data_IF_786185444251
#
_entry.id   IF_786185444251
#
_cell.length_a   1.000
_cell.length_b   1.000
_cell.length_c   1.000
_cell.angle_alpha   90.00
_cell.angle_beta   90.00
_cell.angle_gamma   90.00
#
_symmetry.space_group_name_H-M   'P 1'
#
loop_
_entity.id
_entity.type
_entity.pdbx_description
1 polymer ?
#
# COMPACT_ATOMS: atom_id res chain seq x y z
N UNK A 1 -2.38 -13.75 -4.30
CA UNK A 1 -1.75 -12.64 -3.38
C UNK A 1 -3.86 -11.94 -3.65
N UNK A 2 -3.78 -10.71 -2.67
CA UNK A 2 -4.93 -10.06 -2.97
C UNK A 2 -4.76 -9.54 -4.27
N UNK A 3 -6.35 -9.38 -5.30
CA UNK A 3 -5.98 -8.62 -6.42
C UNK A 3 -5.89 -6.86 -6.64
N UNK A 4 -4.90 -7.16 -7.59
CA UNK A 4 -4.10 -5.52 -7.60
C UNK A 4 -4.91 -5.28 -9.30
N UNK A 5 -4.29 -3.98 -9.18
CA UNK A 5 -5.35 -2.99 -10.32
C UNK A 5 -3.90 -3.59 -11.83
N UNK A 6 -4.49 -3.36 -12.41
CA UNK A 6 -3.45 -3.51 -13.99
C UNK A 6 -2.18 -2.56 -13.75
N UNK A 7 -1.16 -3.19 -14.14
CA UNK A 7 0.00 -2.72 -14.30
C UNK A 7 1.08 -1.89 -12.37
N UNK A 8 -0.30 -1.89 -11.51
CA UNK A 8 0.31 -1.87 -10.22
C UNK A 8 1.08 -2.69 -9.57
N UNK A 9 2.64 -2.74 -9.16
CA UNK A 9 3.08 -3.40 -8.68
C UNK A 9 2.83 -4.39 -6.92
N UNK A 10 2.23 -5.60 -6.58
CA UNK A 10 2.15 -6.00 -5.58
C UNK A 10 3.34 -7.10 -5.07
N UNK A 11 3.66 -6.55 -3.79
CA UNK A 11 4.89 -7.11 -2.90
C UNK A 11 4.07 -8.76 -1.89
N UNK A 12 4.90 -9.55 -1.50
CA UNK A 12 4.55 -10.62 -0.34
C UNK A 12 5.83 -11.21 0.00
N UNK A 13 6.07 -11.21 1.31
CA UNK A 13 6.97 -12.07 1.91
C UNK A 13 7.15 -13.27 1.79
N UNK A 14 7.49 -14.10 1.31
CA UNK A 14 8.46 -15.40 1.61
C UNK A 14 9.02 -15.93 2.32
N UNK A 15 9.30 -16.63 3.79
CA UNK A 15 9.94 -17.04 5.07
C UNK A 15 10.89 -17.64 4.50
N UNK A 16 11.73 -17.36 4.79
CA UNK A 16 12.67 -18.92 4.16
C UNK A 16 13.76 -19.52 5.91
N UNK A 17 12.88 -20.71 6.40
CA UNK A 17 13.51 -20.75 7.82
C UNK A 17 14.31 -21.86 7.95
N UNK A 18 15.05 -22.19 8.57
CA UNK A 18 16.03 -22.96 8.88
C UNK A 18 15.87 -23.82 10.24
N UNK A 19 15.15 -24.83 9.72
CA UNK A 19 14.97 -25.91 11.05
C UNK A 19 16.18 -27.30 11.27
N UNK A 20 16.91 -27.03 10.47
CA UNK A 20 18.36 -28.31 10.30
C UNK A 20 19.29 -28.02 11.68
N UNK A 21 20.31 -28.75 11.44
CA UNK A 21 21.72 -28.35 12.84
C UNK A 21 22.61 -27.44 11.84
N UNK A 22 22.68 -27.73 10.62
CA UNK A 22 23.79 -26.73 9.66
C UNK A 22 23.13 -25.71 9.19
N UNK A 23 24.07 -25.09 9.10
CA UNK A 23 23.57 -23.85 8.06
C UNK A 23 22.97 -24.43 6.59
N UNK A 24 21.69 -24.01 6.10
CA UNK A 24 21.06 -23.52 5.08
C UNK A 24 21.47 -22.76 4.21
N UNK A 25 22.26 -23.15 2.98
CA UNK A 25 23.06 -22.56 1.65
C UNK A 25 22.07 -22.27 0.62
N UNK A 26 21.56 -21.07 0.44
CA UNK A 26 20.23 -20.88 -0.93
C UNK A 26 21.07 -20.64 -2.03
N UNK A 27 21.92 -21.14 -2.53
CA UNK A 27 22.44 -21.09 -4.12
C UNK A 27 22.21 -20.44 -5.21
N UNK A 28 20.55 -19.98 -5.27
CA UNK A 28 19.68 -19.57 -6.39
C UNK A 28 18.37 -19.43 -6.09
N UNK A 29 17.62 -18.68 -7.06
CA UNK A 29 16.23 -18.60 -6.88
C UNK A 29 15.71 -18.32 -8.71
N UNK A 30 14.87 -19.16 -8.82
CA UNK A 30 14.25 -18.81 -10.41
C UNK A 30 12.83 -18.68 -10.42
N UNK A 31 11.95 -17.95 -11.31
CA UNK A 31 10.70 -18.07 -11.75
C UNK A 31 10.46 -18.76 -12.47
N UNK A 32 9.88 -19.93 -12.44
CA UNK A 32 9.50 -20.76 -13.65
C UNK A 32 7.83 -20.70 -13.94
N UNK A 33 7.62 -21.29 -15.19
CA UNK A 33 6.15 -21.40 -15.31
C UNK A 33 5.61 -20.11 -16.83
N UNK A 34 4.27 -20.63 -16.99
CA UNK A 34 3.86 -19.53 -17.97
C UNK A 34 3.80 -18.17 -17.92
N UNK A 35 3.53 -17.61 -16.53
CA UNK A 35 3.15 -16.43 -16.49
C UNK A 35 4.47 -15.91 -15.69
N UNK A 36 5.83 -16.35 -15.31
CA UNK A 36 7.12 -16.30 -14.65
C UNK A 36 7.43 -14.34 -15.45
N UNK A 37 7.22 -14.08 -16.51
CA UNK A 37 7.76 -12.86 -16.68
C UNK A 37 6.55 -11.81 -15.54
N UNK A 38 5.65 -11.85 -15.39
CA UNK A 38 5.11 -11.16 -14.54
C UNK A 38 5.26 -11.60 -12.94
N UNK A 39 6.25 -12.18 -12.73
CA UNK A 39 7.20 -12.27 -11.31
C UNK A 39 8.30 -12.08 -11.10
N UNK A 40 8.90 -11.15 -10.14
CA UNK A 40 10.63 -10.85 -9.72
C UNK A 40 10.30 -11.56 -8.29
N UNK A 41 11.68 -11.32 -7.68
CA UNK A 41 12.21 -11.66 -6.34
C UNK A 41 13.30 -10.88 -6.17
N UNK A 42 13.10 -10.72 -4.58
CA UNK A 42 14.04 -9.87 -3.77
C UNK A 42 14.42 -10.72 -2.70
N UNK A 43 15.88 -11.07 -3.00
CA UNK A 43 16.33 -12.27 -1.43
C UNK A 43 17.71 -11.72 -1.36
N UNK A 44 18.12 -10.63 -1.36
CA UNK A 44 19.14 -9.64 -1.09
C UNK A 44 20.27 -10.50 -1.79
N UNK A 45 21.59 -10.58 -1.46
CA UNK A 45 22.66 -11.12 -2.73
C UNK A 45 22.54 -12.69 -1.86
N UNK A 46 22.97 -13.90 -3.11
CA UNK A 46 23.09 -14.83 -3.13
C UNK A 46 24.42 -15.27 -3.36
N UNK A 47 24.97 -16.22 -2.83
CA UNK A 47 24.19 -17.07 -2.08
C UNK A 47 23.80 -16.86 -0.22
N UNK A 48 22.37 -16.78 -0.45
CA UNK A 48 21.82 -17.13 1.09
C UNK A 48 22.48 -17.84 2.38
N UNK A 49 23.36 -17.54 3.30
CA UNK A 49 23.16 -18.46 4.07
C UNK A 49 22.25 -18.23 5.73
N UNK A 50 21.15 -19.13 5.74
CA UNK A 50 20.38 -19.22 6.94
C UNK A 50 20.85 -20.12 8.21
N UNK A 51 20.88 -19.51 9.13
CA UNK A 51 21.99 -20.48 10.17
C UNK A 51 20.87 -21.29 10.82
N UNK A 52 21.21 -22.18 12.05
CA UNK A 52 20.35 -23.07 12.55
C UNK A 52 19.09 -22.35 13.30
N UNK A 53 17.81 -22.78 13.37
CA UNK A 53 16.97 -22.11 13.93
C UNK A 53 16.47 -20.34 13.90
N UNK A 54 17.33 -20.29 12.15
CA UNK A 54 17.22 -18.48 11.57
C UNK A 54 16.35 -18.68 10.71
N UNK A 55 15.76 -17.31 10.62
CA UNK A 55 14.83 -17.01 9.11
C UNK A 55 15.35 -16.24 8.52
N UNK A 56 14.94 -16.29 6.98
CA UNK A 56 15.65 -14.96 5.92
C UNK A 56 13.86 -15.25 4.75
N UNK A 57 14.10 -13.66 4.54
CA UNK A 57 12.89 -13.14 3.40
C UNK A 57 13.61 -13.05 2.41
N UNK A 58 12.34 -13.58 1.57
CA UNK A 58 12.62 -13.24 0.00
C UNK A 58 11.05 -12.44 -0.02
N UNK A 59 11.25 -11.41 -0.77
CA UNK A 59 9.98 -10.69 -1.71
C UNK A 59 10.21 -11.06 -2.92
N UNK A 60 8.93 -11.60 -3.03
CA UNK A 60 8.15 -12.01 -4.24
C UNK A 60 6.86 -10.64 -4.69
N UNK A 61 7.90 -10.12 -6.13
CA UNK A 61 6.89 -9.03 -6.37
C UNK A 61 6.09 -9.88 -7.88
N UNK A 62 4.66 -9.19 -7.87
CA UNK A 62 3.54 -9.41 -9.20
C UNK A 62 3.19 -7.82 -9.53
N UNK A 63 3.27 -7.74 -11.04
CA UNK A 63 3.09 -7.07 -11.91
C UNK A 63 2.23 -7.57 -13.05
N UNK A 64 0.51 -7.65 -12.78
CA UNK A 64 0.23 -8.11 -14.01
C UNK A 64 -0.26 -6.90 -14.89
N UNK A 65 0.04 -7.15 -16.32
CA UNK A 65 0.04 -5.64 -17.16
C UNK A 65 -1.80 -5.97 -17.78
N UNK A 66 -2.26 -7.00 -17.43
CA UNK A 66 -3.75 -7.06 -18.49
C UNK A 66 -4.62 -8.09 -16.98
N UNK A 67 -5.50 -7.71 -17.08
CA UNK A 67 -6.90 -8.12 -15.96
C UNK A 67 -6.63 -9.39 -16.28
N UNK A 68 -6.63 -10.42 -15.32
CA UNK A 68 -6.25 -11.90 -15.73
C UNK A 68 -5.55 -12.52 -14.35
N UNK A 69 -5.72 -14.04 -14.45
CA UNK A 69 -5.29 -14.60 -13.60
C UNK A 69 -4.17 -15.24 -13.62
N UNK A 70 -2.86 -14.88 -12.93
CA UNK A 70 -1.53 -15.46 -13.07
C UNK A 70 -0.79 -16.04 -12.06
N UNK A 71 0.12 -17.43 -12.78
CA UNK A 71 0.71 -18.56 -11.97
C UNK A 71 1.65 -18.75 -12.55
N UNK A 72 2.99 -18.84 -11.60
CA UNK A 72 4.42 -19.44 -11.66
C UNK A 72 5.10 -20.32 -10.24
N UNK A 73 6.17 -20.94 -11.15
CA UNK A 73 6.68 -21.56 -9.36
C UNK A 73 8.11 -20.65 -9.47
N UNK A 74 8.45 -20.40 -8.13
CA UNK A 74 9.32 -20.23 -7.57
C UNK A 74 10.18 -21.21 -7.13
N UNK A 75 11.36 -21.63 -8.28
CA UNK A 75 12.44 -22.20 -7.65
C UNK A 75 13.46 -22.14 -6.75
N UNK A 76 13.94 -22.63 -5.50
CA UNK A 76 14.36 -22.86 -4.62
C UNK A 76 15.41 -23.64 -4.83
N UNK A 77 16.96 -23.16 -4.74
CA UNK A 77 18.08 -24.23 -4.75
C UNK A 77 18.59 -23.81 -3.65
N UNK A 78 19.08 -25.16 -2.87
CA UNK A 78 19.72 -24.84 -1.71
C UNK A 78 20.60 -26.03 -1.55
N UNK A 79 22.13 -26.22 -0.49
CA UNK A 79 22.09 -27.58 -0.25
C UNK A 79 21.39 -28.46 0.79
N UNK A 80 19.57 -28.07 0.82
CA UNK A 80 19.13 -29.49 1.08
C UNK A 80 19.19 -30.51 0.71
N UNK A 81 19.83 -31.75 0.94
CA UNK A 81 19.50 -32.55 0.60
C UNK A 81 18.89 -33.30 -0.52
N UNK A 82 17.16 -33.30 0.19
CA UNK A 82 16.40 -34.00 -0.33
C UNK A 82 15.05 -33.08 -0.65
N UNK A 83 15.28 -31.90 -0.49
CA UNK A 83 14.41 -30.68 -1.02
C UNK A 83 15.01 -29.72 -2.63
N UNK A 84 16.39 -29.77 -2.63
CA UNK A 84 16.78 -28.97 -3.78
C UNK A 84 16.86 -29.86 -5.31
N UNK A 85 16.03 -28.47 -6.20
CA UNK A 85 15.42 -27.43 -5.77
C UNK A 85 14.22 -27.70 -5.16
N UNK A 86 13.62 -26.69 -4.38
CA UNK A 86 12.41 -26.55 -3.81
C UNK A 86 11.41 -25.80 -4.58
N UNK A 87 10.10 -26.28 -4.87
CA UNK A 87 9.38 -25.65 -5.92
C UNK A 87 7.98 -25.00 -5.07
N UNK A 88 8.04 -23.89 -5.18
CA UNK A 88 6.79 -23.30 -4.61
C UNK A 88 5.90 -22.44 -5.60
N UNK A 89 4.90 -22.93 -5.65
CA UNK A 89 3.39 -22.54 -6.40
C UNK A 89 2.82 -21.11 -5.93
N UNK A 90 3.01 -19.99 -6.82
CA UNK A 90 2.64 -18.68 -6.67
C UNK A 90 1.50 -18.47 -7.49
N UNK A 91 0.76 -17.72 -7.36
CA UNK A 91 -0.71 -17.41 -7.61
C UNK A 91 -0.98 -15.58 -7.59
N UNK A 92 -1.57 -14.94 -8.42
CA UNK A 92 -1.57 -13.74 -8.50
C UNK A 92 -3.02 -13.09 -9.70
N UNK A 93 -3.65 -12.33 -9.14
CA UNK A 93 -4.69 -11.63 -9.96
C UNK A 93 -4.09 -9.80 -10.38
N UNK A 94 -4.83 -10.20 -11.66
CA UNK A 94 -4.42 -8.48 -11.91
C UNK A 94 -6.07 -8.02 -12.42
N UNK A 95 -6.39 -7.00 -12.13
CA UNK A 95 -8.11 -6.72 -12.40
C UNK A 95 -8.26 -4.81 -13.05
N UNK A 96 -9.19 -4.70 -13.74
CA UNK A 96 -9.28 -3.10 -13.41
C UNK A 96 -9.53 -2.52 -12.34
N UNK A 97 -9.10 -1.23 -12.16
CA UNK A 97 -9.37 0.03 -11.00
C UNK A 97 -10.52 0.13 -11.02
N UNK A 98 -11.54 0.04 -11.98
CA UNK A 98 -12.93 0.13 -11.77
C UNK A 98 -13.57 -0.82 -11.27
N UNK A 99 -13.12 -2.60 -11.09
CA UNK A 99 -13.54 -3.56 -10.46
C UNK A 99 -13.58 -3.07 -9.11
N UNK A 100 -12.29 -2.88 -8.56
CA UNK A 100 -11.73 -2.96 -6.91
C UNK A 100 -12.90 -2.00 -6.56
N UNK A 101 -13.00 -0.99 -7.18
CA UNK A 101 -13.81 -0.23 -6.50
C UNK A 101 -15.22 -0.69 -6.19
N UNK A 102 -15.70 -1.59 -7.60
CA UNK A 102 -17.04 -1.83 -7.59
C UNK A 102 -17.76 -3.22 -7.00
N UNK A 103 -16.27 -3.85 -6.49
CA UNK A 103 -16.44 -4.69 -5.42
C UNK A 103 -16.52 -4.40 -4.10
N UNK A 104 -15.76 -3.31 -3.69
CA UNK A 104 -15.70 -2.55 -2.54
C UNK A 104 -17.57 -1.85 -2.74
N UNK A 105 -17.67 -1.30 -3.39
CA UNK A 105 -18.93 -0.67 -3.08
C UNK A 105 -20.19 -1.82 -3.25
N UNK A 106 -20.53 -3.34 -3.85
CA UNK A 106 -20.61 -4.11 -3.63
C UNK A 106 -20.91 -4.67 -2.21
N UNK A 107 -19.71 -4.66 -1.93
CA UNK A 107 -19.42 -5.34 -0.19
C UNK A 107 -19.97 -4.19 0.48
N UNK A 108 -20.02 -2.62 0.50
CA UNK A 108 -20.74 -2.14 0.81
C UNK A 108 -22.02 -1.91 0.76
N UNK A 109 -22.95 -2.94 0.00
CA UNK A 109 -24.88 -2.85 0.25
C UNK A 109 -24.78 -1.41 -0.96
N UNK A 110 -24.19 -0.79 -2.00
CA UNK A 110 -23.88 0.47 -2.54
C UNK A 110 -24.25 -0.41 -3.91
N UNK A 111 -25.37 0.55 -4.38
CA UNK A 111 -26.07 -0.04 -6.16
C UNK A 111 -26.23 1.66 -7.12
N UNK A 112 -26.45 1.29 -8.30
CA UNK A 112 -26.42 2.15 -8.69
C UNK A 112 -26.16 3.54 -8.42
N UNK A 113 -27.26 4.73 -8.51
CA UNK A 113 -26.88 6.01 -8.52
C UNK A 113 -25.75 6.23 -6.69
N UNK A 114 -26.40 5.57 -5.72
CA UNK A 114 -25.38 5.82 -4.37
C UNK A 114 -24.20 4.77 -4.23
N UNK A 115 -24.13 4.27 -5.70
CA UNK A 115 -22.14 3.92 -5.66
C UNK A 115 -21.56 4.44 -6.27
N UNK A 116 -22.07 6.02 -7.13
CA UNK A 116 -21.11 6.69 -7.56
C UNK A 116 -19.81 6.83 -6.57
N UNK A 117 -18.73 7.35 -7.45
CA UNK A 117 -17.85 7.67 -6.40
C UNK A 117 -17.81 9.02 -5.40
N UNK A 118 -18.47 9.96 -6.38
CA UNK A 118 -19.03 11.43 -5.48
C UNK A 118 -19.74 11.27 -4.52
N UNK A 119 -20.83 9.98 -5.10
CA UNK A 119 -22.13 10.11 -4.08
C UNK A 119 -21.90 10.23 -2.65
N UNK A 120 -22.45 10.87 -2.05
CA UNK A 120 -22.42 10.91 -0.48
C UNK A 120 -23.85 10.53 -0.02
N UNK A 121 -24.29 8.79 0.12
CA UNK A 121 -25.10 8.02 -0.12
C UNK A 121 -26.20 8.35 1.44
N UNK A 122 -25.09 8.88 2.63
CA UNK A 122 -25.36 8.82 4.22
C UNK A 122 -25.40 9.75 4.52
N UNK A 123 -25.39 11.06 3.47
CA UNK A 123 -25.51 12.38 3.84
C UNK A 123 -24.52 13.23 4.73
N UNK A 124 -23.51 12.84 4.96
CA UNK A 124 -22.09 12.76 6.16
C UNK A 124 -21.20 13.83 5.68
N UNK A 125 -21.23 13.75 4.46
CA UNK A 125 -20.02 15.00 3.63
C UNK A 125 -18.74 14.05 3.20
N UNK A 126 -18.92 12.86 3.16
CA UNK A 126 -17.72 12.05 2.58
C UNK A 126 -18.60 11.07 1.59
N UNK A 127 -17.48 11.85 0.37
CA UNK A 127 -17.96 10.91 -1.02
C UNK A 127 -17.22 9.19 -1.03
N UNK A 128 -17.97 8.72 -1.23
CA UNK A 128 -17.24 7.23 -1.46
C UNK A 128 -15.78 6.97 -1.98
N UNK A 129 -15.46 7.76 -2.74
CA UNK A 129 -13.82 7.83 -3.09
C UNK A 129 -13.33 7.63 -2.06
N UNK A 130 -13.53 9.14 -0.76
CA UNK A 130 -12.51 9.28 0.39
C UNK A 130 -12.97 7.70 1.14
N UNK A 131 -14.27 7.03 1.42
CA UNK A 131 -14.17 6.39 2.18
C UNK A 131 -13.40 5.14 1.39
N UNK A 132 -13.60 4.69 0.76
CA UNK A 132 -12.45 3.34 -0.32
C UNK A 132 -11.20 3.91 -0.11
N UNK A 133 -11.08 4.51 -0.31
CA UNK A 133 -9.30 5.35 0.01
C UNK A 133 -9.09 5.16 0.80
N UNK A 134 -9.84 5.67 2.20
CA UNK A 134 -9.31 5.51 3.51
C UNK A 134 -9.73 4.36 4.51
N UNK A 135 -10.22 3.62 3.76
CA UNK A 135 -10.77 2.59 4.69
C UNK A 135 -11.87 2.59 5.62
N UNK A 136 -12.56 3.81 4.93
CA UNK A 136 -13.94 3.89 5.93
C UNK A 136 -14.87 2.84 5.83
N UNK A 137 -15.79 3.11 6.31
CA UNK A 137 -16.88 1.59 6.44
C UNK A 137 -17.99 2.73 4.93
N UNK A 138 -18.30 1.55 4.43
CA UNK A 138 -18.91 2.36 3.47
C UNK A 138 -20.37 2.00 3.22
N UNK A 139 -21.09 1.58 4.04
CA UNK A 139 -22.11 0.73 4.52
C UNK A 139 -23.04 1.43 5.07
N UNK A 140 -22.17 2.64 5.88
CA UNK A 140 -23.30 3.59 7.17
C UNK A 140 -22.61 4.94 6.65
N UNK A 141 -22.50 6.01 7.34
CA UNK A 141 -21.83 7.25 7.94
C UNK A 141 -20.81 6.76 8.96
N UNK A 142 -19.66 7.54 8.52
CA UNK A 142 -18.79 7.31 8.77
C UNK A 142 -17.17 8.19 8.42
N UNK A 143 -17.04 9.45 9.89
CA UNK A 143 -16.34 10.56 9.90
C UNK A 143 -15.29 10.60 10.62
N UNK A 144 -14.77 8.85 10.92
CA UNK A 144 -13.83 9.25 11.92
C UNK A 144 -12.24 9.58 11.20
N UNK A 145 -11.57 10.23 11.82
CA UNK A 145 -10.22 10.51 11.49
C UNK A 145 -9.63 9.96 11.73
N UNK A 146 -8.38 9.55 10.93
CA UNK A 146 -7.23 8.38 11.40
C UNK A 146 -6.49 8.79 12.71
N UNK A 147 -6.41 7.82 13.67
CA UNK A 147 -5.28 8.20 15.13
C UNK A 147 -4.05 8.24 14.74
N UNK A 148 -3.41 9.53 15.05
CA UNK A 148 -2.37 9.70 15.01
C UNK A 148 -0.80 8.49 15.26
N UNK A 149 -0.34 8.11 14.42
CA UNK A 149 0.73 7.12 14.50
C UNK A 149 0.11 6.02 14.89
N UNK A 150 -1.14 5.76 14.40
CA UNK A 150 -2.02 4.62 14.19
C UNK A 150 -3.30 4.03 13.40
N UNK A 151 -3.91 3.63 13.92
CA UNK A 151 -5.00 3.56 13.11
C UNK A 151 -4.93 2.83 11.81
N UNK A 152 -6.30 1.94 11.61
CA UNK A 152 -6.24 1.05 10.21
C UNK A 152 -7.31 1.37 9.39
N UNK A 153 -8.38 2.86 9.68
CA UNK A 153 -9.29 3.53 8.79
C UNK A 153 -9.70 4.67 9.42
N UNK A 154 -9.35 5.86 8.49
CA UNK A 154 -10.17 7.18 8.91
C UNK A 154 -9.70 8.15 8.16
N UNK A 155 -10.52 9.12 7.81
CA UNK A 155 -9.80 10.65 7.10
C UNK A 155 -8.50 11.06 7.94
N UNK A 156 -8.21 12.12 6.65
CA UNK A 156 -6.25 12.06 6.97
C UNK A 156 -6.42 12.58 8.15
N UNK A 157 -5.18 13.17 9.23
CA UNK A 157 -4.94 13.88 10.10
C UNK A 157 -3.38 14.87 9.87
N UNK A 158 -3.89 16.05 9.98
CA UNK A 158 -3.01 17.16 10.25
C UNK A 158 -2.74 17.58 11.38
N UNK A 159 -1.48 18.01 11.30
CA UNK A 159 -0.94 18.39 12.78
C UNK A 159 0.80 19.32 13.10
N UNK A 160 0.65 19.73 13.97
CA UNK A 160 1.80 20.12 13.71
C UNK A 160 2.76 18.86 15.12
N UNK A 161 4.07 19.03 14.52
CA UNK A 161 4.84 18.55 15.19
C UNK A 161 6.39 19.08 14.93
N UNK A 162 7.31 18.70 16.35
CA UNK A 162 8.61 19.52 16.46
C UNK A 162 8.58 21.11 16.90
N UNK A 163 9.38 21.66 17.23
CA UNK A 163 9.58 22.99 17.48
C UNK A 163 10.99 24.53 16.72
N UNK A 164 10.31 25.26 16.98
CA UNK A 164 11.07 26.57 16.24
C UNK A 164 11.17 26.68 14.93
N UNK A 165 12.47 26.28 14.45
CA UNK A 165 12.98 26.00 13.24
C UNK A 165 12.89 24.45 12.46
N UNK A 166 12.36 23.64 13.78
CA UNK A 166 12.08 22.55 12.99
C UNK A 166 11.08 21.64 13.09
N UNK A 167 9.81 22.71 13.02
CA UNK A 167 8.44 22.38 13.63
C UNK A 167 8.31 22.23 12.00
N UNK A 168 7.03 20.96 11.86
CA UNK A 168 6.33 20.55 10.27
C UNK A 168 4.90 20.52 10.52
N UNK A 169 4.35 20.88 9.62
CA UNK A 169 3.10 21.01 9.21
C UNK A 169 3.11 18.97 8.82
N UNK A 170 2.49 18.08 9.32
CA UNK A 170 2.34 16.80 9.09
C UNK A 170 0.96 16.56 9.30
N UNK A 171 0.86 15.08 7.98
CA UNK A 171 -0.10 15.01 7.45
C UNK A 171 -0.08 13.44 7.54
N UNK A 172 -0.87 12.61 8.36
CA UNK A 172 -0.93 11.40 8.05
C UNK A 172 -1.98 10.50 7.28
N UNK A 173 -2.26 9.36 6.72
CA UNK A 173 -3.32 9.14 5.99
C UNK A 173 -2.80 7.70 5.44
N UNK A 174 -4.28 7.12 5.57
CA UNK A 174 -4.12 5.22 4.76
C UNK A 174 -4.04 5.62 3.44
N UNK A 175 -3.21 4.79 2.59
CA UNK A 175 -2.91 4.61 1.61
C UNK A 175 -3.16 3.14 1.06
N UNK A 176 -4.27 2.94 -0.53
CA UNK A 176 -4.72 1.51 -0.86
C UNK A 176 -3.36 1.14 -1.79
N UNK A 177 -3.03 0.06 -1.71
CA UNK A 177 -1.79 -0.68 -1.88
C UNK A 177 -2.78 -1.10 -3.60
N UNK A 178 -1.67 -0.53 -4.83
CA UNK A 178 -2.33 -1.64 -5.90
C UNK A 178 -3.84 -1.16 -6.51
N UNK A 179 -4.30 0.23 -6.26
CA UNK A 179 -5.92 0.46 -6.44
C UNK A 179 -5.20 1.05 -7.32
N UNK A 180 -4.80 1.82 -8.00
CA UNK A 180 -4.50 3.22 -9.16
C UNK A 180 -5.24 4.00 -8.89
N UNK A 181 -5.75 4.84 -7.07
CA UNK A 181 -5.90 5.91 -7.07
C UNK A 181 -4.49 6.04 -5.99
N UNK A 182 -4.32 8.12 -7.00
CA UNK A 182 -2.87 8.61 -6.45
C UNK A 182 -3.92 9.64 -5.31
N UNK A 183 -2.76 9.86 -4.15
CA UNK A 183 -2.99 10.63 -3.19
C UNK A 183 -1.81 11.53 -3.48
N UNK A 184 -1.99 12.72 -3.29
CA UNK A 184 -1.56 14.15 -3.25
C UNK A 184 -2.55 14.85 -2.26
N UNK A 185 -1.38 15.13 -0.78
CA UNK A 185 -1.17 15.76 0.11
C UNK A 185 -0.93 17.42 -0.18
N UNK A 186 -1.62 18.23 -0.34
CA UNK A 186 -1.24 19.22 -0.46
C UNK A 186 -1.53 20.61 0.73
N UNK A 187 -0.81 21.70 0.76
CA UNK A 187 -0.93 22.37 1.97
C UNK A 187 -0.97 24.06 1.15
N UNK A 188 -1.88 25.04 1.76
CA UNK A 188 -1.62 26.39 1.38
C UNK A 188 -1.59 27.21 2.96
N UNK A 189 -1.28 28.55 2.78
CA UNK A 189 -1.15 29.50 4.00
C UNK A 189 -2.19 30.54 3.72
N UNK A 190 -3.36 30.22 2.70
CA UNK A 190 -4.55 30.21 2.80
C UNK A 190 -5.96 29.23 2.17
N UNK A 191 -7.17 29.90 2.32
CA UNK A 191 -8.58 29.05 1.73
C UNK A 191 -8.75 29.38 0.34
N UNK A 192 -7.84 30.24 -0.51
CA UNK A 192 -8.43 30.48 -1.91
C UNK A 192 -8.43 29.50 -2.86
N UNK A 193 -9.39 29.96 -3.73
CA UNK A 193 -9.28 28.67 -4.66
C UNK A 193 -7.62 28.32 -5.64
N UNK A 194 -7.24 27.24 -6.01
CA UNK A 194 -5.91 27.21 -6.03
C UNK A 194 -4.52 27.37 -5.55
N UNK A 195 -5.22 27.90 -4.12
CA UNK A 195 -3.99 28.25 -3.39
C UNK A 195 -3.37 26.84 -2.93
N UNK A 196 -3.87 25.74 -2.80
CA UNK A 196 -2.88 24.39 -2.83
C UNK A 196 -2.31 23.78 -3.43
N UNK A 197 -0.83 23.93 -2.97
CA UNK A 197 -0.04 23.21 -3.39
C UNK A 197 0.69 21.79 -2.79
N UNK A 198 1.51 21.30 -3.96
CA UNK A 198 1.55 19.63 -3.27
C UNK A 198 2.72 19.98 -2.22
N UNK A 199 2.81 19.03 -1.24
CA UNK A 199 3.59 18.72 -0.32
C UNK A 199 5.17 18.51 -0.43
N UNK A 200 6.11 18.81 -0.46
CA UNK A 200 7.28 18.26 -0.77
C UNK A 200 8.12 17.66 0.55
N UNK A 201 7.54 17.75 1.48
CA UNK A 201 8.21 17.00 2.78
C UNK A 201 8.58 15.29 2.33
N UNK A 202 9.49 15.53 3.86
CA UNK A 202 10.03 14.03 4.46
C UNK A 202 8.48 12.81 4.32
N UNK A 203 8.64 11.71 3.43
CA UNK A 203 7.68 11.12 3.61
C UNK A 203 8.64 9.58 4.35
N UNK A 204 7.32 9.25 5.01
CA UNK A 204 7.66 7.85 5.73
C UNK A 204 6.72 6.78 5.44
N UNK A 205 6.77 5.68 4.86
CA UNK A 205 5.70 4.97 4.72
C UNK A 205 5.32 3.42 5.64
N UNK A 206 4.74 3.19 6.63
CA UNK A 206 4.77 1.34 7.19
C UNK A 206 3.61 1.12 6.26
N UNK A 207 4.27 -0.15 5.89
CA UNK A 207 3.63 -0.94 5.51
C UNK A 207 2.77 -1.61 6.64
N UNK A 208 1.17 -1.80 6.23
CA UNK A 208 0.12 -2.37 6.80
C UNK A 208 -0.67 -3.43 6.67
N UNK A 209 0.22 -4.60 5.73
CA UNK A 209 0.38 -5.69 5.02
C UNK A 209 -0.22 -5.70 3.33
N UNK A 210 -0.72 -6.85 3.26
CA UNK A 210 -1.18 -6.26 1.95
C UNK A 210 -2.02 -5.49 1.09
N UNK A 211 -2.75 -4.63 1.10
CA UNK A 211 -3.86 -4.02 1.01
C UNK A 211 -3.49 -2.48 1.27
N UNK A 212 -3.00 -2.07 2.25
CA UNK A 212 -2.71 -0.99 2.98
C UNK A 212 -1.77 -0.71 3.13
N UNK A 213 -0.98 0.44 3.39
CA UNK A 213 0.00 1.03 4.01
C UNK A 213 -0.33 2.25 4.77
N UNK A 214 0.50 3.14 5.43
CA UNK A 214 0.09 4.20 6.22
C UNK A 214 1.38 5.33 5.61
N UNK A 215 0.74 6.56 4.97
CA UNK A 215 1.55 7.51 4.94
C UNK A 215 2.00 8.37 5.72
N UNK A 216 2.92 9.01 6.29
CA UNK A 216 3.55 10.11 6.98
C UNK A 216 4.01 10.92 6.14
N UNK A 217 3.58 12.55 5.63
CA UNK A 217 4.59 13.57 5.44
C UNK A 217 4.57 14.62 6.22
N UNK A 218 6.12 14.82 6.65
CA UNK A 218 6.49 15.81 7.43
C UNK A 218 6.77 17.01 6.48
N UNK A 219 6.16 18.32 5.98
CA UNK A 219 6.48 19.28 5.68
C UNK A 219 7.44 20.48 6.70
N UNK A 220 8.70 20.31 6.29
CA UNK A 220 8.96 21.98 7.24
C UNK A 220 8.33 23.18 7.24
N UNK A 221 7.70 23.39 8.54
CA UNK A 221 7.30 25.12 8.13
C UNK A 221 7.48 25.26 9.86
N UNK A 222 8.05 26.33 9.91
CA UNK A 222 7.90 27.36 11.26
C UNK A 222 6.85 28.21 11.48
N UNK A 223 6.06 27.75 12.08
CA UNK A 223 4.78 28.84 12.78
C UNK A 223 5.42 30.11 13.34
N UNK A 224 6.65 30.34 13.59
CA UNK A 224 6.90 31.65 13.72
C UNK A 224 6.65 32.94 12.88
N UNK A 225 7.15 32.23 11.74
CA UNK A 225 7.38 32.57 10.26
C UNK A 225 6.20 32.56 9.38
N UNK A 226 5.52 31.38 9.37
CA UNK A 226 4.45 30.90 8.67
C UNK A 226 3.17 30.44 9.34
N UNK A 227 2.07 31.32 9.71
CA UNK A 227 1.22 30.96 11.34
C UNK A 227 0.27 30.50 10.84
N UNK A 228 0.06 30.58 9.07
CA UNK A 228 -1.17 30.00 8.50
C UNK A 228 -0.76 28.73 7.50
N UNK A 229 -1.66 27.89 8.06
CA UNK A 229 -1.63 26.90 7.02
C UNK A 229 -2.44 25.94 7.22
N UNK A 230 -3.38 25.09 5.85
CA UNK A 230 -4.45 24.80 5.77
C UNK A 230 -3.77 23.30 4.95
N UNK A 231 -4.18 22.05 5.37
CA UNK A 231 -4.01 20.63 4.28
C UNK A 231 -4.95 20.13 3.87
N UNK A 232 -4.93 19.55 2.59
CA UNK A 232 -5.66 18.68 2.02
C UNK A 232 -5.01 17.54 1.65
N UNK A 233 -6.03 16.40 1.73
CA UNK A 233 -5.26 15.26 0.52
C UNK A 233 -5.74 15.18 -0.62
N UNK A 234 -5.62 15.61 -2.06
CA UNK A 234 -6.57 15.23 -2.84
C UNK A 234 -6.47 13.88 -3.42
N UNK A 235 -7.13 13.27 -3.36
CA UNK A 235 -7.91 11.81 -3.75
C UNK A 235 -8.19 11.58 -5.62
N UNK A 236 -7.39 11.09 -6.50
CA UNK A 236 -7.94 11.15 -7.66
C UNK A 236 -8.31 9.15 -8.20
N UNK A 237 -8.93 8.95 -8.93
CA UNK A 237 -9.12 7.86 -9.55
C UNK A 237 -7.97 8.21 -10.84
N UNK A 238 -7.43 6.95 -11.73
CA UNK A 238 -6.79 6.90 -12.40
C UNK A 238 -7.49 7.17 -14.07
#
# INVERSE_FOLDING_TARGET
MAPSATGMVMSRSLIVRNTGSGPLVVSGLAVTGADAGSFTYNAGTLPLSVLPGASSVVNIQFQGATAGSYSATVQLLSNDADESPFDIAISASAVTVASLYNSWTSSAGLVGLPAGHDAMPFNDGVANLLKYAFNLNGGNSDLRTLTTGGGLAGLPVFSGAGSGAQAVFRVEFLRRKGSGITYTPKISSSLGVGSFVPMTGTTTVTDLGPQWERVRLDQPRNPATQPRGFGIVEVTLP
#
